data_IF_726687100968
#
_entry.id   IF_726687100968
#
_cell.length_a   1.000
_cell.length_b   1.000
_cell.length_c   1.000
_cell.angle_alpha   90.00
_cell.angle_beta   90.00
_cell.angle_gamma   90.00
#
_symmetry.space_group_name_H-M   'P 1'
#
loop_
_entity.id
_entity.type
_entity.pdbx_description
1 polymer ?
#
# COMPACT_ATOMS: atom_id res chain seq x y z
N UNK A 1 -19.48 2.96 8.70
CA UNK A 1 -19.11 2.83 6.96
C UNK A 1 -19.67 3.79 6.08
N UNK A 2 -18.70 4.65 5.78
CA UNK A 2 -19.49 4.95 4.55
C UNK A 2 -19.89 4.50 3.09
N UNK A 3 -21.12 4.77 2.44
CA UNK A 3 -21.70 4.37 1.90
C UNK A 3 -21.28 4.93 0.26
N UNK A 4 -20.69 4.79 -0.88
CA UNK A 4 -20.82 5.66 -1.88
C UNK A 4 -21.49 5.09 -3.17
N UNK A 5 -22.15 5.61 -3.52
CA UNK A 5 -22.88 5.34 -4.94
C UNK A 5 -22.52 5.30 -6.21
N UNK A 6 -21.96 4.45 -6.35
CA UNK A 6 -21.21 4.38 -7.86
C UNK A 6 -22.17 4.01 -8.55
N UNK A 7 -21.95 4.79 -9.75
CA UNK A 7 -23.07 5.09 -11.22
C UNK A 7 -22.24 4.07 -12.50
N UNK A 8 -22.23 3.44 -12.75
CA UNK A 8 -21.69 3.07 -14.20
C UNK A 8 -22.83 3.53 -15.10
N UNK A 9 -22.85 4.20 -16.18
CA UNK A 9 -23.50 4.51 -17.33
C UNK A 9 -23.06 3.79 -18.45
N UNK A 10 -23.53 2.70 -19.00
CA UNK A 10 -23.38 2.43 -20.42
C UNK A 10 -24.04 3.15 -21.83
N UNK A 11 -23.42 3.99 -22.48
CA UNK A 11 -24.53 4.87 -23.88
C UNK A 11 -23.94 4.41 -24.90
N UNK A 12 -24.88 4.14 -25.77
CA UNK A 12 -24.72 3.72 -27.65
C UNK A 12 -24.13 4.92 -27.86
N UNK A 13 -22.99 4.34 -28.34
CA UNK A 13 -22.12 5.33 -29.02
C UNK A 13 -22.44 5.80 -30.25
N UNK A 14 -23.62 5.01 -31.14
CA UNK A 14 -23.92 6.07 -32.41
C UNK A 14 -25.51 6.77 -32.11
N UNK A 15 -25.98 6.41 -30.80
CA UNK A 15 -27.14 7.03 -31.19
C UNK A 15 -26.83 8.08 -30.16
N UNK A 16 -26.12 7.84 -29.29
CA UNK A 16 -25.95 8.58 -27.67
C UNK A 16 -27.03 8.08 -26.31
N UNK A 17 -27.73 7.03 -26.29
CA UNK A 17 -28.65 7.25 -25.26
C UNK A 17 -28.46 5.90 -24.65
N UNK A 18 -28.47 6.12 -23.17
CA UNK A 18 -28.78 5.67 -22.23
C UNK A 18 -28.53 3.80 -22.36
N UNK A 19 -28.22 2.79 -22.74
CA UNK A 19 -28.92 1.55 -22.62
C UNK A 19 -28.61 0.92 -21.34
N UNK A 20 -28.13 1.11 -20.26
CA UNK A 20 -27.76 0.31 -19.06
C UNK A 20 -27.37 1.35 -17.89
N UNK A 21 -28.02 1.81 -17.17
CA UNK A 21 -27.45 2.28 -15.40
C UNK A 21 -27.29 1.11 -14.65
N UNK A 22 -25.68 1.09 -14.31
CA UNK A 22 -25.91 0.16 -13.02
C UNK A 22 -25.65 1.03 -11.81
N UNK A 23 -26.34 0.99 -11.13
CA UNK A 23 -26.02 1.51 -9.59
C UNK A 23 -25.23 0.33 -8.75
N UNK A 24 -24.19 0.73 -7.92
CA UNK A 24 -23.75 -0.28 -6.75
C UNK A 24 -23.22 0.23 -5.82
N UNK A 25 -23.07 -0.08 -4.51
CA UNK A 25 -23.18 0.76 -3.24
C UNK A 25 -21.64 0.36 -2.92
N UNK A 26 -20.78 0.86 -3.03
CA UNK A 26 -18.92 1.04 -2.70
C UNK A 26 -19.38 0.98 -1.06
N UNK A 27 -18.58 0.26 -0.07
CA UNK A 27 -18.43 0.32 0.82
C UNK A 27 -16.42 0.76 1.13
N UNK A 28 -16.36 1.89 1.87
CA UNK A 28 -14.98 2.02 2.33
C UNK A 28 -15.10 2.26 4.07
N UNK A 29 -13.89 1.74 4.22
CA UNK A 29 -13.99 2.46 5.90
C UNK A 29 -13.36 0.71 6.37
N UNK A 30 -13.05 0.85 7.72
CA UNK A 30 -12.01 -0.14 8.55
C UNK A 30 -13.31 -1.27 8.56
N UNK A 31 -13.08 -2.49 8.68
CA UNK A 31 -13.17 -3.60 9.64
C UNK A 31 -12.29 -4.38 10.24
N UNK A 32 -12.49 -5.34 11.01
CA UNK A 32 -11.72 -5.97 11.87
C UNK A 32 -10.45 -6.57 10.99
N UNK A 33 -10.13 -6.42 9.52
CA UNK A 33 -9.10 -6.68 9.20
C UNK A 33 -8.48 -5.09 8.81
N UNK A 34 -8.48 -3.89 8.96
CA UNK A 34 -8.11 -2.81 8.71
C UNK A 34 -9.11 -1.94 7.79
N UNK A 35 -8.08 -0.33 6.71
CA UNK A 35 -9.11 0.02 5.62
C UNK A 35 -9.14 -0.72 4.64
N UNK A 36 -10.22 -0.75 4.04
CA UNK A 36 -11.03 -1.30 2.91
C UNK A 36 -11.09 -0.61 1.88
N UNK A 37 -9.87 -0.60 1.10
CA UNK A 37 -9.47 0.28 -0.68
C UNK A 37 -10.60 -0.07 -1.39
N UNK A 38 -11.56 0.98 -2.24
CA UNK A 38 -13.02 0.69 -3.09
C UNK A 38 -13.12 -0.98 -4.01
N UNK A 39 -11.28 -0.59 -4.42
CA UNK A 39 -11.35 -2.01 -5.51
C UNK A 39 -11.44 -3.19 -4.87
N UNK A 40 -11.62 -4.42 -6.12
CA UNK A 40 -11.67 -6.06 -5.33
C UNK A 40 -10.40 -6.53 -5.89
N UNK A 41 -9.30 -6.27 -6.72
CA UNK A 41 -8.65 -6.91 -7.35
C UNK A 41 -7.48 -6.86 -6.51
N UNK A 42 -6.80 -8.23 -6.52
CA UNK A 42 -5.63 -8.72 -6.20
C UNK A 42 -4.34 -8.21 -6.59
N UNK A 43 -3.77 -7.19 -7.19
CA UNK A 43 -2.94 -6.73 -7.74
C UNK A 43 -1.79 -4.95 -7.52
N UNK A 44 -1.02 -4.76 -7.47
CA UNK A 44 -0.12 -3.91 -7.07
C UNK A 44 -1.04 -2.49 -8.01
N UNK A 45 -1.39 -1.56 -6.91
CA UNK A 45 -1.88 -0.35 -6.69
C UNK A 45 -0.94 0.35 -6.96
N UNK A 46 -1.07 1.55 -8.06
CA UNK A 46 -0.62 2.33 -7.92
C UNK A 46 -1.32 3.67 -8.00
N UNK A 47 -1.00 4.79 -6.94
CA UNK A 47 -2.15 5.75 -6.86
C UNK A 47 -1.23 6.53 -7.21
N UNK A 48 -1.73 7.50 -8.72
CA UNK A 48 -0.83 8.22 -9.54
C UNK A 48 -1.10 9.81 -8.93
N UNK A 49 -2.13 10.51 -8.47
CA UNK A 49 -2.17 11.65 -7.49
C UNK A 49 -0.93 12.17 -6.13
N UNK A 50 -0.98 10.57 -5.52
CA UNK A 50 0.20 10.50 -4.44
C UNK A 50 1.33 10.65 -4.81
N UNK A 51 1.66 10.25 -6.22
CA UNK A 51 3.60 10.31 -6.20
C UNK A 51 4.21 11.60 -6.23
N UNK A 52 5.37 11.54 -5.37
CA UNK A 52 6.00 12.73 -4.89
C UNK A 52 5.86 13.78 -6.37
N UNK A 53 5.72 15.18 -6.75
CA UNK A 53 5.79 15.59 -7.83
C UNK A 53 7.40 15.62 -8.34
N UNK A 54 8.55 15.10 -7.53
CA UNK A 54 9.60 15.17 -7.75
C UNK A 54 10.57 13.81 -8.01
N UNK A 55 9.33 12.51 -8.43
CA UNK A 55 10.28 11.16 -7.84
C UNK A 55 10.62 10.94 -9.58
N UNK A 56 12.16 10.32 -9.78
CA UNK A 56 13.07 10.16 -10.97
C UNK A 56 12.00 9.13 -11.75
N UNK A 57 12.09 8.81 -12.83
CA UNK A 57 11.66 7.46 -13.66
C UNK A 57 12.78 6.56 -12.81
N UNK A 58 13.70 6.33 -12.49
CA UNK A 58 14.80 5.32 -11.74
C UNK A 58 13.87 5.03 -10.80
N UNK A 59 13.52 6.31 -9.89
CA UNK A 59 12.99 6.02 -8.50
C UNK A 59 11.81 5.09 -8.77
N UNK A 60 11.40 5.42 -9.27
CA UNK A 60 9.53 5.18 -9.63
C UNK A 60 9.95 3.53 -9.88
N UNK A 61 10.26 3.57 -10.85
CA UNK A 61 10.93 1.48 -11.65
C UNK A 61 11.71 1.10 -10.38
N UNK A 62 12.23 1.75 -9.00
CA UNK A 62 12.87 0.93 -8.50
C UNK A 62 11.46 1.03 -7.12
N UNK A 63 10.50 1.24 -6.88
CA UNK A 63 9.20 1.54 -6.58
C UNK A 63 8.51 0.25 -6.76
N UNK A 64 8.28 0.41 -7.96
CA UNK A 64 7.68 -0.53 -8.37
C UNK A 64 8.17 -1.75 -8.31
N UNK A 65 9.73 -2.11 -8.19
CA UNK A 65 10.14 -3.35 -8.30
C UNK A 65 10.16 -4.09 -7.02
N UNK A 66 10.21 -2.61 -6.05
CA UNK A 66 9.72 -2.94 -4.24
C UNK A 66 8.61 -3.40 -3.80
N UNK A 67 7.55 -3.12 -4.38
CA UNK A 67 6.38 -3.16 -4.76
C UNK A 67 6.39 -4.88 -4.93
N UNK A 68 6.78 -5.22 -5.78
CA UNK A 68 6.62 -6.91 -6.36
C UNK A 68 7.49 -7.63 -5.05
N UNK A 69 8.12 -7.42 -4.64
CA UNK A 69 9.03 -8.41 -3.46
C UNK A 69 7.85 -7.73 -2.12
N UNK A 70 7.62 -6.90 -1.63
CA UNK A 70 7.20 -6.35 -0.76
C UNK A 70 5.89 -7.85 -0.28
N UNK A 71 5.74 -7.77 0.82
CA UNK A 71 5.05 -8.79 1.36
C UNK A 71 2.97 -7.75 1.08
N UNK A 72 2.31 -8.76 1.75
CA UNK A 72 0.77 -7.70 1.85
C UNK A 72 0.45 -7.01 2.71
N UNK A 73 1.24 -7.19 3.43
CA UNK A 73 1.76 -5.30 4.47
C UNK A 73 2.00 -4.30 3.79
N UNK A 74 3.16 -4.47 2.58
CA UNK A 74 3.72 -3.76 2.11
C UNK A 74 5.33 -3.63 2.82
N UNK A 75 5.14 -4.74 3.63
CA UNK A 75 6.46 -4.65 4.46
C UNK A 75 7.84 -5.23 2.99
N UNK A 76 9.00 -4.95 3.36
CA UNK A 76 10.43 -5.71 2.59
C UNK A 76 10.80 -6.42 3.76
N UNK A 77 10.63 -7.96 3.58
CA UNK A 77 10.28 -8.64 4.56
C UNK A 77 10.24 -10.23 3.33
N UNK A 78 11.49 -11.13 4.05
CA UNK A 78 11.51 -12.45 3.38
C UNK A 78 10.84 -13.50 4.04
N UNK A 79 10.16 -14.18 3.34
CA UNK A 79 9.46 -15.74 4.67
C UNK A 79 10.81 -16.74 4.56
N UNK A 80 10.75 -16.73 5.91
CA UNK A 80 11.60 -17.81 6.29
C UNK A 80 11.37 -19.24 6.57
N UNK A 81 11.75 -20.34 5.73
CA UNK A 81 11.43 -21.55 6.00
C UNK A 81 10.80 -22.51 7.10
N UNK A 82 9.64 -22.81 7.13
CA UNK A 82 9.26 -23.17 8.57
C UNK A 82 10.23 -25.00 9.05
N UNK A 83 10.73 -25.15 9.85
CA UNK A 83 11.04 -26.13 10.83
C UNK A 83 10.07 -27.04 11.32
N UNK A 84 9.06 -26.81 11.55
CA UNK A 84 7.98 -27.56 11.63
C UNK A 84 6.17 -27.25 11.18
N UNK A 85 5.56 -27.71 10.86
CA UNK A 85 4.19 -27.67 10.09
C UNK A 85 3.07 -26.73 11.04
N UNK A 86 3.47 -26.70 12.45
CA UNK A 86 3.06 -25.86 13.28
C UNK A 86 3.25 -24.46 13.71
N UNK A 87 4.50 -24.04 13.12
CA UNK A 87 4.61 -22.94 13.50
C UNK A 87 4.14 -21.33 12.50
N UNK A 88 4.17 -20.42 13.73
CA UNK A 88 3.78 -19.50 11.83
C UNK A 88 4.75 -18.63 11.39
N UNK A 89 4.00 -18.87 10.35
CA UNK A 89 4.72 -17.81 9.53
C UNK A 89 5.95 -16.69 9.55
N UNK A 90 7.14 -17.43 9.55
CA UNK A 90 8.28 -15.90 10.20
C UNK A 90 8.49 -15.52 9.30
N UNK A 91 8.56 -14.10 9.71
CA UNK A 91 9.38 -13.54 8.53
C UNK A 91 10.42 -12.62 9.00
N UNK A 92 11.67 -12.63 8.08
CA UNK A 92 12.67 -11.55 8.72
C UNK A 92 13.05 -10.59 7.56
N UNK A 93 13.12 -9.29 8.01
CA UNK A 93 13.41 -8.31 7.11
C UNK A 93 14.61 -8.48 6.57
N UNK A 94 14.60 -8.25 5.10
CA UNK A 94 15.00 -7.59 4.27
C UNK A 94 15.86 -6.14 4.28
N UNK A 95 17.29 -6.46 4.31
CA UNK A 95 18.09 -5.41 4.63
C UNK A 95 18.22 -4.63 2.99
N UNK A 96 18.87 -3.43 2.90
CA UNK A 96 19.46 -2.95 2.00
C UNK A 96 20.31 -3.38 0.76
N UNK A 97 21.03 -3.84 1.56
CA UNK A 97 21.73 -5.03 0.37
C UNK A 97 21.70 -6.71 -0.05
N UNK A 98 20.67 -7.09 0.74
CA UNK A 98 20.18 -8.11 -0.01
C UNK A 98 19.07 -7.38 -1.17
N UNK A 99 18.14 -6.27 -1.01
CA UNK A 99 17.66 -5.56 -1.78
C UNK A 99 17.90 -5.41 -3.18
N UNK A 100 19.17 -4.51 -3.10
CA UNK A 100 20.39 -4.48 -4.06
C UNK A 100 20.84 -5.37 -4.71
N UNK A 101 21.29 -6.52 -4.78
CA UNK A 101 21.80 -7.50 -4.56
C UNK A 101 20.14 -8.49 -5.57
N UNK A 102 19.68 -8.46 -5.16
CA UNK A 102 18.42 -8.69 -5.84
C UNK A 102 17.82 -7.99 -7.29
N UNK A 103 18.38 -6.46 -6.96
CA UNK A 103 18.45 -5.78 -8.61
C UNK A 103 19.06 -5.12 -9.22
N UNK A 104 20.67 -5.60 -8.72
CA UNK A 104 21.48 -5.33 -9.21
C UNK A 104 21.59 -5.15 -10.82
N UNK A 105 21.27 -6.40 -11.42
CA UNK A 105 21.28 -6.47 -12.74
C UNK A 105 20.18 -5.27 -13.84
N UNK A 106 19.13 -4.19 -12.63
CA UNK A 106 18.40 -3.45 -13.25
C UNK A 106 19.00 -1.93 -13.13
N UNK A 107 19.86 -1.81 -12.00
CA UNK A 107 20.14 -0.26 -11.48
C UNK A 107 21.34 -0.24 -11.54
N UNK A 108 22.31 -1.00 -11.27
CA UNK A 108 23.57 -0.74 -10.98
C UNK A 108 23.71 0.07 -9.88
N UNK A 109 25.48 0.22 -8.91
CA UNK A 109 25.70 0.13 -7.65
C UNK A 109 25.14 1.73 -7.80
N UNK A 110 25.26 2.63 -7.88
CA UNK A 110 25.14 3.95 -7.54
C UNK A 110 23.92 4.69 -8.08
N UNK A 111 22.95 4.04 -8.53
CA UNK A 111 21.72 4.33 -9.30
C UNK A 111 21.08 4.01 -8.23
N UNK A 112 20.76 2.70 -7.65
CA UNK A 112 20.53 2.46 -6.53
C UNK A 112 20.17 2.98 -5.54
N UNK A 113 21.45 3.48 -4.93
CA UNK A 113 21.25 4.12 -3.89
C UNK A 113 20.87 5.57 -3.84
N UNK A 114 21.06 5.99 -5.01
CA UNK A 114 20.34 7.38 -5.54
C UNK A 114 18.83 7.40 -5.62
N UNK A 115 18.35 6.31 -6.01
CA UNK A 115 16.97 6.21 -6.10
C UNK A 115 16.58 5.46 -4.37
N UNK A 116 17.00 4.59 -3.85
CA UNK A 116 16.52 4.61 -2.60
C UNK A 116 16.53 5.37 -1.50
N UNK A 117 17.54 7.02 -1.82
CA UNK A 117 17.33 7.76 -0.78
C UNK A 117 16.05 8.73 -1.24
N UNK A 118 15.78 8.60 -2.72
CA UNK A 118 14.62 9.41 -2.75
C UNK A 118 13.53 8.80 -2.38
N UNK A 119 13.43 7.45 -2.80
CA UNK A 119 12.17 6.67 -1.78
C UNK A 119 12.09 7.07 -0.55
N UNK A 120 13.16 7.10 0.19
CA UNK A 120 12.95 7.42 1.75
C UNK A 120 12.18 8.69 1.83
N UNK A 121 12.38 9.83 1.45
CA UNK A 121 11.96 10.84 1.35
C UNK A 121 10.15 11.16 1.93
N UNK A 122 9.65 9.94 1.04
CA UNK A 122 8.08 9.77 0.81
C UNK A 122 7.35 8.32 0.75
N UNK A 123 7.62 7.40 0.10
CA UNK A 123 7.42 6.54 -0.54
C UNK A 123 7.67 5.28 0.44
N UNK A 124 8.29 5.08 0.91
CA UNK A 124 8.92 4.33 2.43
C UNK A 124 9.48 5.20 3.26
N UNK A 125 9.57 4.07 4.58
CA UNK A 125 10.07 4.72 6.42
C UNK A 125 10.40 3.26 6.68
N UNK A 126 11.22 3.30 7.22
CA UNK A 126 11.90 2.01 8.78
C UNK A 126 10.13 2.26 9.79
N UNK A 127 9.41 0.90 9.59
CA UNK A 127 8.85 1.13 11.25
C UNK A 127 9.10 -0.44 11.94
N UNK A 128 8.86 -0.38 13.28
CA UNK A 128 8.84 -1.81 13.56
C UNK A 128 7.56 -2.29 13.45
N UNK A 129 7.67 -3.72 12.66
CA UNK A 129 7.04 -4.84 12.32
C UNK A 129 7.28 -6.04 13.15
N UNK A 130 6.21 -6.19 13.71
CA UNK A 130 6.74 -7.53 15.29
C UNK A 130 7.55 -7.06 16.02
N UNK A 131 8.83 -7.98 16.24
CA UNK A 131 9.51 -7.91 16.37
C UNK A 131 11.28 -7.13 16.05
N UNK A 132 11.11 -6.70 15.16
CA UNK A 132 12.25 -6.12 14.25
C UNK A 132 11.90 -4.78 13.46
N UNK A 133 12.91 -3.86 12.83
CA UNK A 133 12.44 -2.42 12.28
C UNK A 133 12.78 -3.35 10.72
N UNK A 134 11.81 -2.90 10.04
CA UNK A 134 12.24 -3.00 8.49
C UNK A 134 11.65 -2.09 7.87
N UNK A 135 11.46 -1.87 6.16
CA UNK A 135 11.22 -0.83 5.33
C UNK A 135 9.81 -1.50 5.02
N UNK A 136 8.97 -0.44 4.63
CA UNK A 136 7.37 -0.63 4.24
C UNK A 136 7.11 0.98 3.59
N UNK A 137 6.45 0.41 2.34
CA UNK A 137 6.09 1.34 1.45
C UNK A 137 4.64 1.81 1.78
N UNK A 138 4.63 3.21 1.51
CA UNK A 138 3.70 4.23 1.59
C UNK A 138 2.63 3.25 1.00
N UNK A 139 1.52 2.75 1.64
CA UNK A 139 0.33 2.48 1.14
C UNK A 139 -0.49 4.01 0.34
N UNK A 140 -0.21 4.85 0.63
CA UNK A 140 -1.33 5.87 -0.07
C UNK A 140 -0.73 6.06 -1.59
N UNK A 141 0.64 5.52 -1.95
CA UNK A 141 1.42 6.09 -3.17
C UNK A 141 1.49 4.44 -3.71
N UNK A 142 2.03 3.05 -3.01
CA UNK A 142 1.46 1.82 -3.60
C UNK A 142 0.80 0.76 -3.17
N UNK A 143 0.12 -0.36 -3.32
CA UNK A 143 -0.28 -1.19 -2.32
C UNK A 143 -0.96 -2.05 -3.32
N UNK A 144 -0.94 -3.58 -1.99
CA UNK A 144 -0.78 -4.95 -2.99
C UNK A 144 -1.85 -5.44 -2.65
N UNK A 145 -2.85 -5.56 -1.43
CA UNK A 145 -3.95 -6.00 -0.54
C UNK A 145 -5.39 -4.92 -1.01
N UNK A 146 -6.27 -5.81 -0.71
CA UNK A 146 -7.69 -5.23 -0.24
C UNK A 146 -7.78 -4.42 0.91
N UNK A 147 -6.95 -4.51 1.92
CA UNK A 147 -7.20 -4.21 3.44
C UNK A 147 -5.68 -3.33 3.48
N UNK A 148 -5.81 -2.39 3.77
CA UNK A 148 -4.59 -1.42 4.84
C UNK A 148 -4.85 -2.04 6.37
N UNK A 149 -3.95 -3.00 6.57
CA UNK A 149 -4.41 -2.93 8.41
C UNK A 149 -3.92 -1.66 9.66
N UNK A 150 -4.67 -1.25 10.21
CA UNK A 150 -5.06 -0.67 10.77
C UNK A 150 -3.04 0.48 11.33
N UNK A 151 -2.49 -0.79 11.97
CA UNK A 151 -1.02 -0.06 12.15
C UNK A 151 -0.35 0.66 11.33
N UNK A 152 -0.58 0.16 9.85
CA UNK A 152 0.02 0.92 8.40
C UNK A 152 -0.77 2.01 8.27
N UNK A 153 -2.31 2.30 8.41
CA UNK A 153 -2.95 3.57 8.33
C UNK A 153 -2.29 4.55 9.44
N UNK A 154 -1.77 4.27 10.71
CA UNK A 154 -1.95 5.18 11.64
C UNK A 154 0.09 5.37 11.44
N UNK A 155 0.80 4.66 10.70
CA UNK A 155 2.33 5.01 10.31
C UNK A 155 2.11 6.16 9.36
N UNK A 156 0.95 5.94 8.29
CA UNK A 156 1.64 6.41 6.96
C UNK A 156 -0.02 7.54 7.14
N UNK A 157 -0.71 7.91 8.43
CA UNK A 157 -1.75 8.82 8.15
C UNK A 157 -1.93 9.88 7.88
N UNK A 158 -1.35 10.91 7.63
CA UNK A 158 -1.24 11.96 7.02
C UNK A 158 -1.49 11.77 5.33
N UNK A 159 -0.19 11.00 4.93
CA UNK A 159 -0.49 10.70 3.88
C UNK A 159 -1.87 9.71 3.65
N UNK A 160 -2.50 8.79 4.03
CA UNK A 160 -3.48 8.06 3.59
C UNK A 160 -4.74 9.13 3.86
N UNK A 161 -4.80 10.07 4.74
CA UNK A 161 -6.36 10.44 5.19
C UNK A 161 -6.58 11.54 3.73
N UNK A 162 -6.14 11.77 2.81
CA UNK A 162 -7.09 12.14 1.68
C UNK A 162 -7.82 11.55 1.14
N UNK A 163 -7.51 10.01 0.92
CA UNK A 163 -7.86 8.63 0.44
C UNK A 163 -9.14 8.27 1.56
N UNK A 164 -9.44 8.70 2.28
CA UNK A 164 -10.39 8.28 3.46
C UNK A 164 -11.82 8.73 3.43
N UNK A 165 -13.03 8.15 4.12
CA UNK A 165 -13.71 9.41 4.49
C UNK A 165 -13.85 10.06 5.72
N UNK A 166 -14.50 10.69 6.10
CA UNK A 166 -14.46 11.52 7.55
C UNK A 166 -14.56 10.21 8.66
N UNK A 167 -15.31 9.87 8.05
CA UNK A 167 -15.55 8.60 9.30
C UNK A 167 -14.87 7.52 9.08
N UNK A 168 -13.90 7.34 7.89
CA UNK A 168 -12.90 6.57 8.60
C UNK A 168 -11.95 7.12 9.07
N UNK A 169 -11.27 7.65 8.89
CA UNK A 169 -10.60 8.87 9.63
C UNK A 169 -11.02 9.50 11.36
N UNK A 170 -12.04 9.09 11.10
CA UNK A 170 -12.59 9.46 12.89
C UNK A 170 -12.18 8.05 13.65
N UNK A 171 -12.76 6.73 12.96
CA UNK A 171 -12.68 5.72 13.78
C UNK A 171 -10.63 5.21 13.86
N UNK A 172 -10.10 5.67 12.95
CA UNK A 172 -8.63 5.66 13.15
C UNK A 172 -8.03 6.32 14.29
N UNK A 173 -8.71 7.52 14.20
CA UNK A 173 -8.45 8.46 15.65
C UNK A 173 -8.29 7.60 16.66
N UNK A 174 -9.91 7.20 17.19
CA UNK A 174 -10.23 6.21 18.07
C UNK A 174 -10.03 5.34 18.13
N UNK A 175 -9.12 4.80 17.10
CA UNK A 175 -8.57 3.65 17.02
C UNK A 175 -7.11 3.44 18.06
N UNK A 176 -6.42 4.52 17.50
CA UNK A 176 -5.09 5.45 17.83
C UNK A 176 -5.25 5.80 19.09
N UNK A 177 -6.06 6.54 19.58
CA UNK A 177 -6.46 6.60 21.12
C UNK A 177 -6.55 5.76 22.22
N UNK A 178 -7.43 4.57 21.62
CA UNK A 178 -7.29 3.03 22.67
C UNK A 178 -6.04 2.28 22.54
N UNK A 179 -5.61 2.20 21.86
CA UNK A 179 -3.91 1.62 21.72
C UNK A 179 -2.73 2.27 22.65
N UNK A 180 -3.06 3.55 23.12
CA UNK A 180 -2.19 4.34 23.83
C UNK A 180 -2.39 4.15 25.57
N UNK A 181 -4.25 3.49 25.55
CA UNK A 181 -4.40 3.09 26.95
C UNK A 181 -4.90 1.72 27.41
#
# INVERSE_FOLDING_TARGET
MGQYLNRKTVIDKDTGEIIQTTNWIAYDGFNNKGYKYRHRQPHIRYFYDAVPPKLSMDAFVLLMELAKIANLDNALVKRVERKSKFSNKIYKPLDKDEIKERLEYKFGINKFDRCWRELQKRCMKQVRYYDYMTWVLNPAIVYKSTYVPYWLCEEFKEDMQPFMSAMAVKKLDEKIKESYY
#
